data_IF_388582107219
#
_entry.id   IF_388582107219
#
_cell.length_a   1.000
_cell.length_b   1.000
_cell.length_c   1.000
_cell.angle_alpha   90.00
_cell.angle_beta   90.00
_cell.angle_gamma   90.00
#
_symmetry.space_group_name_H-M   'P 1'
#
loop_
_entity.id
_entity.type
_entity.pdbx_description
1 polymer ?
#
# COMPACT_ATOMS: atom_id res chain seq x y z
N UNK A 1 -5.31 -20.78 -30.89
CA UNK A 1 -5.00 -20.64 -29.16
C UNK A 1 -6.47 -20.38 -28.44
N UNK A 2 -7.56 -21.31 -27.82
CA UNK A 2 -8.08 -20.53 -27.26
C UNK A 2 -8.12 -20.80 -25.68
N UNK A 3 -7.60 -19.80 -24.89
CA UNK A 3 -7.37 -19.94 -23.50
C UNK A 3 -8.58 -19.93 -22.79
N UNK A 4 -8.32 -21.02 -22.05
CA UNK A 4 -10.07 -21.25 -21.13
C UNK A 4 -9.26 -20.22 -19.91
N UNK A 5 -9.72 -19.45 -19.55
CA UNK A 5 -10.26 -18.62 -18.07
C UNK A 5 -10.63 -19.63 -17.35
N UNK A 6 -10.09 -20.42 -16.40
CA UNK A 6 -10.73 -20.93 -15.24
C UNK A 6 -10.91 -20.13 -14.02
N UNK A 7 -11.95 -19.87 -13.38
CA UNK A 7 -11.89 -19.11 -12.14
C UNK A 7 -12.89 -19.95 -11.37
N UNK A 8 -11.78 -20.41 -10.28
CA UNK A 8 -12.75 -21.07 -9.05
C UNK A 8 -12.96 -19.78 -8.03
N UNK A 9 -13.96 -20.23 -7.59
CA UNK A 9 -15.46 -19.26 -6.27
C UNK A 9 -15.06 -20.04 -5.65
N UNK A 10 -14.11 -19.55 -4.33
CA UNK A 10 -14.01 -20.02 -2.94
C UNK A 10 -14.90 -18.95 -2.00
N UNK A 11 -15.86 -19.34 -1.51
CA UNK A 11 -16.37 -19.16 -0.35
C UNK A 11 -15.90 -19.07 1.75
N UNK A 12 -15.26 -17.80 1.95
CA UNK A 12 -14.59 -17.25 2.76
C UNK A 12 -15.51 -17.39 3.94
N UNK A 13 -15.70 -18.17 4.51
CA UNK A 13 -16.77 -17.81 5.52
C UNK A 13 -16.12 -17.76 6.81
N UNK A 14 -15.49 -17.11 7.42
CA UNK A 14 -14.34 -17.31 8.62
C UNK A 14 -15.36 -17.43 9.76
N UNK A 15 -15.26 -17.92 11.05
CA UNK A 15 -15.81 -17.64 12.41
C UNK A 15 -15.51 -16.38 12.79
N UNK A 16 -16.72 -15.83 13.74
CA UNK A 16 -16.36 -14.52 14.31
C UNK A 16 -15.23 -14.41 15.23
N UNK A 17 -14.53 -15.72 15.83
CA UNK A 17 -13.20 -15.06 16.20
C UNK A 17 -11.74 -14.68 15.20
N UNK A 18 -11.68 -15.45 13.79
CA UNK A 18 -11.28 -15.48 12.66
C UNK A 18 -11.70 -14.09 12.26
N UNK A 19 -12.70 -13.44 11.84
CA UNK A 19 -13.46 -11.97 11.28
C UNK A 19 -12.17 -10.97 12.53
N UNK A 20 -12.29 -11.41 13.67
CA UNK A 20 -11.80 -10.41 14.70
C UNK A 20 -10.70 -10.24 14.46
N UNK A 21 -9.49 -11.03 14.78
CA UNK A 21 -8.21 -10.96 14.23
C UNK A 21 -7.93 -10.79 13.11
N UNK A 22 -8.59 -10.86 11.44
CA UNK A 22 -8.36 -10.24 10.14
C UNK A 22 -8.80 -8.72 10.15
N UNK A 23 -9.65 -8.33 10.99
CA UNK A 23 -9.96 -7.18 11.42
C UNK A 23 -8.81 -6.08 12.05
N UNK A 24 -7.92 -6.83 12.68
CA UNK A 24 -7.03 -6.71 14.02
C UNK A 24 -5.91 -6.43 13.12
N UNK A 25 -5.59 -7.47 11.99
CA UNK A 25 -4.42 -7.66 11.08
C UNK A 25 -4.16 -6.36 9.77
N UNK A 26 -5.62 -6.27 9.46
CA UNK A 26 -5.82 -5.59 8.15
C UNK A 26 -5.41 -4.19 9.07
N UNK A 27 -6.37 -3.31 10.18
CA UNK A 27 -5.85 -2.43 10.71
C UNK A 27 -4.28 -2.16 11.07
N UNK A 28 -3.62 -3.07 11.64
CA UNK A 28 -2.15 -2.98 11.90
C UNK A 28 -1.34 -2.86 9.84
N UNK A 29 -1.90 -3.55 9.10
CA UNK A 29 -1.37 -3.18 7.68
C UNK A 29 -1.45 -1.83 7.36
N UNK A 30 -2.92 -1.46 7.91
CA UNK A 30 -3.01 -0.15 7.39
C UNK A 30 -2.01 0.78 8.03
N UNK A 31 -2.07 0.61 9.17
CA UNK A 31 -0.82 2.02 10.06
C UNK A 31 0.57 1.60 9.60
N UNK A 32 0.79 0.39 9.40
CA UNK A 32 2.02 0.18 8.30
C UNK A 32 2.10 1.08 7.01
N UNK A 33 0.92 0.96 6.39
CA UNK A 33 0.97 1.04 4.70
C UNK A 33 1.13 2.83 4.65
N UNK A 34 0.43 3.66 6.05
CA UNK A 34 0.39 4.71 6.51
C UNK A 34 1.60 5.51 7.26
N UNK A 35 2.37 4.77 7.83
CA UNK A 35 3.96 5.33 8.09
C UNK A 35 4.88 5.25 6.99
N UNK A 36 5.08 4.19 6.46
CA UNK A 36 6.04 4.05 5.49
C UNK A 36 5.64 5.06 4.22
N UNK A 37 3.92 5.60 3.72
CA UNK A 37 3.91 6.35 3.01
C UNK A 37 4.02 7.59 3.19
N UNK A 38 3.87 7.89 4.75
CA UNK A 38 4.26 9.16 5.46
C UNK A 38 5.76 9.53 4.97
N UNK A 39 6.67 8.97 5.06
CA UNK A 39 7.86 9.00 5.24
C UNK A 39 8.06 9.43 3.71
N UNK A 40 7.83 8.70 2.75
CA UNK A 40 7.79 8.87 1.45
C UNK A 40 7.41 10.35 0.93
N UNK A 41 6.32 10.47 1.68
CA UNK A 41 5.25 11.52 1.18
C UNK A 41 6.31 13.12 1.55
N UNK A 42 6.62 12.73 2.39
CA UNK A 42 7.50 13.43 3.24
C UNK A 42 8.64 14.22 2.42
N UNK A 43 9.21 13.10 2.11
CA UNK A 43 10.59 13.01 1.15
C UNK A 43 10.52 13.96 -0.06
N UNK A 44 9.09 13.27 -0.80
CA UNK A 44 9.04 13.83 -2.51
C UNK A 44 8.32 15.12 -1.85
N UNK A 45 7.35 15.78 -1.28
CA UNK A 45 7.22 17.27 -1.00
C UNK A 45 8.38 17.94 -0.38
N UNK A 46 9.24 17.88 0.49
CA UNK A 46 10.49 18.41 0.58
C UNK A 46 11.97 18.29 -0.54
N UNK A 47 11.61 17.43 -1.53
CA UNK A 47 12.18 17.66 -2.43
C UNK A 47 13.65 16.35 -2.54
N UNK A 48 13.38 15.39 -0.97
CA UNK A 48 14.48 14.63 -0.37
C UNK A 48 14.25 13.24 -1.33
N UNK A 49 15.93 12.58 -1.12
CA UNK A 49 15.21 10.89 -1.65
C UNK A 49 14.43 10.52 -0.37
N UNK A 50 13.74 9.88 -1.61
CA UNK A 50 12.70 9.24 -1.37
C UNK A 50 13.27 7.89 -0.54
N UNK A 51 12.93 6.95 0.79
CA UNK A 51 13.53 5.75 0.94
C UNK A 51 13.25 4.57 -0.08
N UNK A 52 14.38 3.90 -0.03
CA UNK A 52 14.24 2.55 -0.68
C UNK A 52 12.90 1.52 -0.11
N UNK A 53 12.44 0.35 -0.42
CA UNK A 53 12.36 -1.01 0.06
C UNK A 53 12.76 -1.40 1.00
N UNK A 54 14.44 -1.44 0.64
CA UNK A 54 15.21 -2.24 1.66
C UNK A 54 15.01 -0.90 3.00
N UNK A 55 15.58 -0.22 2.80
CA UNK A 55 15.23 0.77 3.74
C UNK A 55 14.70 1.05 4.73
N UNK A 56 13.52 0.87 4.23
CA UNK A 56 11.67 0.93 5.09
C UNK A 56 11.25 -0.27 5.29
N UNK A 57 12.17 -1.40 4.96
CA UNK A 57 11.99 -2.92 5.87
C UNK A 57 13.08 -2.99 7.06
N UNK A 58 14.48 -2.38 6.81
CA UNK A 58 15.09 -1.99 7.75
C UNK A 58 14.64 -1.30 9.02
N UNK A 59 13.72 -0.56 8.37
CA UNK A 59 13.56 0.53 9.98
C UNK A 59 12.45 0.10 10.63
N UNK A 60 11.42 -0.23 9.35
CA UNK A 60 9.83 -0.82 10.01
C UNK A 60 10.07 -2.27 10.46
N UNK A 61 11.10 -2.81 10.14
CA UNK A 61 10.91 -4.06 10.83
C UNK A 61 10.92 -4.14 12.85
N UNK A 62 11.43 -3.29 13.16
CA UNK A 62 11.09 -3.55 14.59
C UNK A 62 10.09 -2.25 15.31
N UNK A 63 8.71 -2.03 14.13
CA UNK A 63 7.70 -1.43 14.59
C UNK A 63 6.43 -2.16 14.93
N UNK A 64 5.53 -2.45 15.69
CA UNK A 64 4.61 -2.72 16.73
C UNK A 64 3.80 -2.95 15.53
N UNK A 65 3.29 -2.54 14.80
CA UNK A 65 2.15 -2.80 13.38
C UNK A 65 2.90 -3.58 12.64
N UNK A 66 4.38 -3.55 12.23
CA UNK A 66 5.06 -5.25 11.27
C UNK A 66 5.45 -6.02 12.14
N UNK A 67 5.06 -6.08 13.32
CA UNK A 67 5.99 -7.59 14.20
C UNK A 67 4.21 -8.05 13.93
N UNK A 68 3.46 -7.04 14.25
CA UNK A 68 2.16 -7.71 14.66
C UNK A 68 1.63 -8.26 13.63
N UNK A 69 1.91 -8.22 11.67
CA UNK A 69 1.39 -8.78 10.68
C UNK A 69 2.38 -9.46 10.58
N UNK A 70 3.69 -10.19 10.94
CA UNK A 70 4.38 -10.74 10.79
C UNK A 70 5.17 -10.71 9.52
N UNK A 71 6.49 -10.76 9.81
CA UNK A 71 8.06 -11.00 8.77
C UNK A 71 7.44 -10.64 7.33
N UNK A 72 6.81 -11.75 6.96
CA UNK A 72 6.83 -12.05 5.40
C UNK A 72 5.54 -10.90 4.71
N UNK A 73 4.32 -10.78 5.46
CA UNK A 73 3.34 -9.80 5.17
C UNK A 73 3.97 -8.55 5.43
N UNK A 74 4.06 -7.80 6.40
CA UNK A 74 5.00 -6.41 6.50
C UNK A 74 6.03 -6.33 5.10
N UNK A 75 6.72 -6.93 4.83
CA UNK A 75 7.85 -7.47 3.50
C UNK A 75 7.07 -7.04 2.18
N UNK A 76 5.81 -7.66 2.16
CA UNK A 76 4.84 -7.95 0.72
C UNK A 76 4.04 -6.63 0.78
N UNK A 77 3.46 -5.92 2.35
CA UNK A 77 3.04 -4.78 2.02
C UNK A 77 3.73 -3.29 1.54
N UNK A 78 5.34 -3.47 1.97
CA UNK A 78 5.94 -2.39 1.68
C UNK A 78 6.56 -2.37 0.42
N UNK A 79 6.52 -3.70 -0.25
CA UNK A 79 6.44 -3.93 -1.40
C UNK A 79 5.48 -3.64 -2.27
N UNK A 80 4.07 -3.52 -2.01
CA UNK A 80 2.99 -2.79 -2.78
C UNK A 80 3.14 -1.86 -2.75
N UNK A 81 3.66 -0.79 -1.64
CA UNK A 81 3.88 0.20 -1.70
C UNK A 81 5.42 1.02 -2.56
N UNK A 82 5.94 0.38 -2.54
CA UNK A 82 7.04 0.44 -4.14
C UNK A 82 6.35 0.26 -5.42
N UNK A 83 5.63 -0.40 -5.46
CA UNK A 83 5.14 -0.35 -6.60
C UNK A 83 3.65 0.57 -6.79
N UNK A 84 3.59 0.98 -6.09
CA UNK A 84 2.36 2.00 -5.96
C UNK A 84 3.40 3.43 -6.85
N UNK A 85 4.06 3.72 -5.81
CA UNK A 85 5.05 4.96 -6.14
C UNK A 85 5.87 4.30 -6.98
N UNK A 86 6.34 3.63 -8.01
CA UNK A 86 7.02 3.21 -9.01
C UNK A 86 5.71 3.84 -10.51
N UNK A 87 4.70 3.19 -10.24
CA UNK A 87 3.65 3.30 -11.20
C UNK A 87 3.27 4.71 -10.76
N UNK A 88 3.52 5.63 -10.31
CA UNK A 88 2.98 6.98 -9.77
C UNK A 88 4.36 7.56 -10.80
N UNK A 89 5.67 7.91 -10.60
CA UNK A 89 6.61 7.79 -11.09
C UNK A 89 7.04 7.75 -12.58
N UNK A 90 6.04 6.25 -13.49
CA UNK A 90 5.98 6.13 -14.58
C UNK A 90 4.66 7.00 -15.34
N UNK A 91 3.52 7.37 -14.56
CA UNK A 91 3.01 7.92 -14.97
C UNK A 91 2.68 9.54 -14.85
N UNK A 92 4.02 10.11 -13.91
CA UNK A 92 4.33 11.51 -14.10
C UNK A 92 5.41 11.73 -15.37
N UNK A 93 5.70 10.37 -15.56
CA UNK A 93 6.97 11.06 -16.77
C UNK A 93 5.76 10.55 -18.19
N UNK A 94 4.99 9.97 -18.05
CA UNK A 94 4.02 9.86 -19.65
C UNK A 94 3.39 11.09 -19.41
N UNK A 95 3.14 11.76 -17.95
CA UNK A 95 2.25 13.18 -18.10
C UNK A 95 3.04 14.31 -18.75
N UNK A 96 4.55 14.32 -18.52
CA UNK A 96 5.38 14.99 -19.12
C UNK A 96 5.52 14.96 -20.73
N UNK A 97 5.18 13.81 -20.91
CA UNK A 97 5.55 13.53 -22.14
C UNK A 97 4.15 13.60 -23.04
N UNK A 98 2.98 13.99 -22.60
CA UNK A 98 1.54 14.29 -23.30
C UNK A 98 1.14 12.97 -23.69
N UNK A 99 1.36 11.64 -23.41
CA UNK A 99 1.46 10.22 -23.44
C UNK A 99 0.70 9.79 -22.14
N UNK A 100 -0.34 10.21 -21.44
CA UNK A 100 -0.75 9.80 -20.34
C UNK A 100 -2.51 9.37 -21.01
N UNK A 101 -2.64 8.25 -20.48
CA UNK A 101 -3.96 7.06 -20.82
C UNK A 101 -4.93 8.41 -20.66
N UNK A 102 -6.26 8.08 -21.93
CA UNK A 102 -7.26 9.40 -21.89
C UNK A 102 -8.25 9.68 -20.68
N UNK A 103 -8.29 8.28 -20.01
CA UNK A 103 -8.95 7.67 -18.52
C UNK A 103 -8.13 8.45 -17.37
N UNK A 104 -6.84 8.90 -17.96
CA UNK A 104 -6.58 9.35 -16.38
C UNK A 104 -6.22 10.75 -16.57
N UNK A 105 -7.27 11.78 -16.00
CA UNK A 105 -7.17 13.04 -15.96
C UNK A 105 -6.01 13.18 -14.90
N UNK A 106 -5.69 12.78 -13.80
CA UNK A 106 -4.76 13.71 -12.97
C UNK A 106 -4.21 12.34 -11.94
N UNK A 107 -2.78 12.41 -12.13
CA UNK A 107 -1.92 11.49 -11.87
C UNK A 107 -1.75 12.00 -9.90
N UNK A 108 -2.09 11.16 -9.40
CA UNK A 108 -1.92 11.24 -8.12
C UNK A 108 -0.89 10.47 -7.28
N UNK A 109 -0.33 10.83 -5.97
CA UNK A 109 0.63 10.33 -4.96
C UNK A 109 -0.43 8.96 -4.39
N UNK A 110 0.56 8.06 -4.21
CA UNK A 110 -0.18 6.98 -3.08
C UNK A 110 -1.05 7.36 -2.00
N UNK A 111 -1.94 7.21 -1.93
CA UNK A 111 -2.89 7.65 -0.42
C UNK A 111 -2.72 6.73 0.70
N UNK A 112 -3.39 7.46 1.50
CA UNK A 112 -3.45 7.12 2.91
C UNK A 112 -4.71 6.00 2.96
N UNK A 113 -4.29 5.01 3.59
CA UNK A 113 -5.96 4.13 4.60
C UNK A 113 -6.71 4.41 4.88
N UNK A 114 -7.60 5.06 4.54
CA UNK A 114 -8.68 5.36 5.46
C UNK A 114 -9.91 4.90 5.92
N UNK A 115 -10.21 4.82 7.43
CA UNK A 115 -12.07 3.76 7.53
C UNK A 115 -12.59 4.95 6.65
N UNK A 116 -13.57 4.16 5.66
CA UNK A 116 -14.49 4.38 4.63
C UNK A 116 -15.81 5.07 5.31
N UNK A 117 -16.06 4.95 6.60
CA UNK A 117 -17.19 5.38 7.30
C UNK A 117 -16.70 6.88 7.79
N UNK A 118 -15.92 6.89 8.77
CA UNK A 118 -15.21 8.14 9.42
C UNK A 118 -14.27 8.92 7.85
N UNK A 119 -13.92 8.82 6.86
CA UNK A 119 -13.17 9.37 6.17
C UNK A 119 -11.76 9.88 7.11
N UNK A 120 -11.45 9.02 8.08
CA UNK A 120 -10.03 9.30 9.03
C UNK A 120 -8.93 8.73 8.42
N UNK A 121 -8.05 8.65 8.77
CA UNK A 121 -6.89 7.80 8.67
C UNK A 121 -6.48 7.12 10.23
N UNK A 122 -6.40 5.93 9.81
CA UNK A 122 -6.22 5.32 11.14
C UNK A 122 -4.32 5.68 11.65
N UNK A 123 -4.13 7.20 12.60
CA UNK A 123 -3.57 7.86 12.78
C UNK A 123 -2.69 6.72 14.34
N UNK A 124 -1.79 7.10 14.82
CA UNK A 124 -1.38 6.47 15.78
C UNK A 124 -1.64 7.32 17.49
#
# INVERSE_FOLDING_TARGET
MHYVLRTDVVLLKPPKSQEIELRRLAEQSSLLWNAANYERRQAYFKHHKIPTYHEQCKTLKHSEYFKAIGTGKGQALLKKLQEAWNSFFALKRLQRQGKLPPNIQKVRIPSYWKNRITNRAQNR
#
